data_IF_535428847164
#
_entry.id   IF_535428847164
#
_cell.length_a   1.000
_cell.length_b   1.000
_cell.length_c   1.000
_cell.angle_alpha   90.00
_cell.angle_beta   90.00
_cell.angle_gamma   90.00
#
_symmetry.space_group_name_H-M   'P 1'
#
loop_
_entity.id
_entity.type
_entity.pdbx_description
1 polymer ?
#
# COMPACT_ATOMS: atom_id res chain seq x y z
N UNK A 1 6.77 4.36 -7.50
CA UNK A 1 5.00 3.67 -6.94
C UNK A 1 4.25 4.29 -6.60
N UNK A 2 2.96 5.00 -7.17
CA UNK A 2 2.57 6.47 -6.78
C UNK A 2 1.03 5.38 -6.42
N UNK A 3 1.17 5.29 -4.32
CA UNK A 3 -0.50 4.79 -4.44
C UNK A 3 -1.13 5.91 -4.14
N UNK A 4 -1.87 5.84 -5.17
CA UNK A 4 -3.30 7.08 -5.04
C UNK A 4 -4.47 5.84 -4.55
N UNK A 5 -5.79 5.88 -3.46
CA UNK A 5 -6.40 5.81 -2.72
C UNK A 5 -7.65 4.53 -3.85
N UNK A 6 -7.61 4.59 -4.97
CA UNK A 6 -8.04 3.71 -5.89
C UNK A 6 -7.22 2.95 -6.90
N UNK A 7 -6.25 3.47 -7.22
CA UNK A 7 -5.02 2.29 -8.08
C UNK A 7 -4.11 2.32 -7.64
N UNK A 8 -3.06 1.14 -8.40
CA UNK A 8 -1.85 1.07 -8.21
C UNK A 8 -1.38 1.35 -9.36
N UNK A 9 -0.27 2.44 -9.10
CA UNK A 9 1.03 2.69 -10.05
C UNK A 9 1.95 2.64 -9.92
N UNK A 10 2.56 1.44 -10.39
CA UNK A 10 4.26 1.21 -10.13
C UNK A 10 4.95 1.62 -11.48
N UNK A 11 5.86 2.95 -11.10
CA UNK A 11 6.73 3.16 -12.37
C UNK A 11 8.05 2.32 -12.16
N UNK A 12 8.71 1.88 -12.84
CA UNK A 12 9.63 1.51 -13.10
C UNK A 12 10.70 2.02 -14.06
N UNK A 13 11.73 2.81 -12.87
CA UNK A 13 12.68 3.78 -13.60
C UNK A 13 14.12 2.72 -13.60
N UNK A 14 14.59 2.78 -14.63
CA UNK A 14 15.85 2.05 -14.75
C UNK A 14 16.87 2.76 -15.67
N UNK A 15 17.52 3.08 -14.29
CA UNK A 15 19.30 3.86 -15.03
C UNK A 15 19.32 4.90 -15.50
N UNK A 16 19.81 5.87 -14.94
CA UNK A 16 20.46 7.36 -15.54
C UNK A 16 19.99 8.35 -16.39
N UNK A 17 18.30 8.80 -15.78
CA UNK A 17 17.93 9.91 -16.43
C UNK A 17 17.29 9.84 -17.68
N UNK A 18 17.80 8.87 -18.35
CA UNK A 18 17.81 8.71 -20.36
C UNK A 18 16.56 8.07 -20.63
N UNK A 19 15.68 6.98 -19.86
CA UNK A 19 14.75 6.58 -19.79
C UNK A 19 13.87 6.45 -18.98
N UNK A 20 12.20 6.03 -19.49
CA UNK A 20 11.37 5.59 -18.70
C UNK A 20 10.84 4.23 -19.06
N UNK A 21 11.72 3.13 -18.39
CA UNK A 21 11.36 1.47 -18.87
C UNK A 21 10.26 1.10 -18.89
N UNK A 22 9.66 1.63 -18.15
CA UNK A 22 8.17 1.12 -18.04
C UNK A 22 7.12 1.98 -16.83
N UNK A 23 5.84 2.34 -17.21
CA UNK A 23 4.77 3.15 -16.32
C UNK A 23 3.88 1.80 -16.57
N UNK A 24 3.54 1.04 -15.46
CA UNK A 24 2.69 0.12 -15.37
C UNK A 24 1.30 0.41 -14.38
N UNK A 25 0.37 1.03 -14.63
CA UNK A 25 -0.84 1.05 -13.88
C UNK A 25 -1.20 0.20 -14.11
N UNK A 26 -2.09 -0.35 -12.85
CA UNK A 26 -3.30 -1.49 -12.75
C UNK A 26 -4.62 -1.08 -12.09
N UNK A 27 -5.62 -0.18 -12.52
CA UNK A 27 -6.53 0.13 -11.96
C UNK A 27 -7.85 -0.61 -11.18
N UNK A 28 -7.15 -2.31 -11.53
CA UNK A 28 -8.01 -3.23 -10.96
C UNK A 28 -7.44 -4.14 -9.48
N UNK A 29 -5.91 -3.37 -9.47
CA UNK A 29 -5.70 -3.80 -7.78
C UNK A 29 -5.38 -2.51 -7.38
N UNK A 30 -5.55 -2.29 -6.23
CA UNK A 30 -5.66 -1.13 -5.31
C UNK A 30 -5.98 -1.26 -3.97
N UNK A 31 -5.77 -0.30 -3.44
CA UNK A 31 -6.57 -0.62 -1.54
C UNK A 31 -7.68 -1.00 -1.64
N UNK A 32 -8.58 -0.43 -2.48
CA UNK A 32 -9.95 -0.69 -2.35
C UNK A 32 -10.39 -2.01 -1.69
N UNK A 33 -9.69 -2.91 -2.51
CA UNK A 33 -9.82 -4.20 -2.39
C UNK A 33 -9.97 -4.94 -0.56
N UNK A 34 -8.84 -4.38 0.01
CA UNK A 34 -8.39 -4.15 1.65
C UNK A 34 -9.87 -3.01 2.53
N UNK A 35 -10.19 -2.13 1.39
CA UNK A 35 -11.01 -1.01 2.51
C UNK A 35 -12.42 -1.88 1.93
N UNK A 36 -12.75 -1.93 0.97
CA UNK A 36 -13.78 -3.29 1.28
C UNK A 36 -14.23 -4.22 1.72
N UNK A 37 -12.64 -5.19 2.00
CA UNK A 37 -12.89 -6.45 2.94
C UNK A 37 -12.78 -5.80 4.45
N UNK A 38 -12.10 -4.72 4.72
CA UNK A 38 -12.58 -4.34 6.42
C UNK A 38 -13.76 -4.29 6.57
N UNK A 39 -14.60 -3.21 5.30
CA UNK A 39 -15.87 -2.96 5.62
C UNK A 39 -17.10 -3.83 5.55
N UNK A 40 -16.63 -5.21 5.00
CA UNK A 40 -17.79 -6.18 4.78
C UNK A 40 -17.33 -7.18 6.20
N UNK A 41 -16.29 -7.04 6.77
CA UNK A 41 -16.02 -7.61 8.23
C UNK A 41 -16.89 -6.89 9.27
N UNK A 42 -16.35 -5.42 9.17
CA UNK A 42 -17.13 -4.74 10.52
C UNK A 42 -18.43 -4.66 10.26
N UNK A 43 -19.36 -4.98 8.95
CA UNK A 43 -20.65 -4.54 8.72
C UNK A 43 -20.78 -6.40 9.64
N UNK A 44 -19.91 -7.25 9.43
CA UNK A 44 -20.69 -8.95 10.12
C UNK A 44 -20.24 -8.62 11.01
N UNK A 45 -19.47 -8.10 12.31
CA UNK A 45 -19.45 -7.25 13.33
C UNK A 45 -20.18 -6.31 14.10
N UNK A 46 -21.23 -6.40 13.30
CA UNK A 46 -22.17 -5.35 13.82
C UNK A 46 -21.62 -3.88 14.27
N UNK A 47 -20.50 -3.41 13.63
CA UNK A 47 -19.77 -2.23 13.78
C UNK A 47 -19.45 -1.38 12.93
N UNK A 48 -19.68 0.43 12.74
CA UNK A 48 -19.24 1.15 11.93
C UNK A 48 -18.82 1.03 10.80
N UNK A 49 -19.18 0.68 9.72
CA UNK A 49 -18.88 0.55 8.03
C UNK A 49 -18.27 1.66 7.17
N UNK A 50 -17.69 2.85 7.92
CA UNK A 50 -17.68 3.94 7.27
C UNK A 50 -16.34 4.11 6.58
N UNK A 51 -16.28 4.16 5.32
CA UNK A 51 -14.23 4.48 4.50
C UNK A 51 -13.55 4.95 5.67
N UNK A 52 -13.46 5.70 5.85
CA UNK A 52 -12.71 6.52 7.09
C UNK A 52 -12.42 5.65 8.47
N UNK A 53 -13.35 4.92 8.88
CA UNK A 53 -13.64 3.85 10.06
C UNK A 53 -12.74 3.02 9.31
N UNK A 54 -13.04 2.32 8.05
CA UNK A 54 -12.43 0.87 7.38
C UNK A 54 -10.49 1.33 7.33
N UNK A 55 -11.05 2.49 6.99
CA UNK A 55 -8.86 3.06 6.80
C UNK A 55 -8.24 3.00 8.30
N UNK A 56 -8.99 3.43 8.94
CA UNK A 56 -8.36 3.67 10.41
C UNK A 56 -8.20 1.84 10.95
N UNK A 57 -8.97 1.52 10.69
CA UNK A 57 -8.91 -0.51 11.35
C UNK A 57 -8.18 -1.22 10.58
N UNK A 58 -7.77 -0.49 9.19
CA UNK A 58 -6.61 -1.25 8.47
C UNK A 58 -5.04 -0.72 9.23
N UNK A 59 -5.41 0.57 9.64
CA UNK A 59 -3.86 1.38 9.85
C UNK A 59 -3.68 0.51 11.34
N UNK A 60 -4.59 0.65 12.29
CA UNK A 60 -4.32 0.13 13.36
C UNK A 60 -4.84 -0.95 13.72
N UNK A 61 -4.89 -2.44 12.72
CA UNK A 61 -5.17 -3.17 13.00
C UNK A 61 -4.18 -4.57 13.43
N UNK A 62 -2.79 -4.02 14.15
CA UNK A 62 -1.66 -4.87 15.31
C UNK A 62 -2.52 -4.13 16.65
N UNK A 63 -3.14 -3.28 16.55
CA UNK A 63 -3.52 -2.51 17.94
C UNK A 63 -4.96 -2.82 18.54
N UNK A 64 -4.60 -4.09 19.06
CA UNK A 64 -6.12 -4.59 20.08
C UNK A 64 -6.59 -4.06 20.89
N UNK A 65 -6.22 -3.01 21.39
CA UNK A 65 -7.13 -2.05 22.27
C UNK A 65 -7.42 -1.35 21.82
N UNK A 66 -7.25 -0.54 20.57
CA UNK A 66 -7.82 0.22 19.76
C UNK A 66 -8.48 -0.66 18.88
N UNK A 67 -8.68 -1.59 18.97
CA UNK A 67 -10.14 -2.67 18.18
C UNK A 67 -10.99 -2.72 18.88
N UNK A 68 -10.77 -2.81 20.29
CA UNK A 68 -11.75 -3.43 21.12
C UNK A 68 -12.66 -2.48 21.50
N UNK A 69 -12.08 -0.86 21.23
CA UNK A 69 -12.72 0.13 21.68
C UNK A 69 -13.89 0.67 20.23
N UNK A 70 -13.61 0.24 18.89
CA UNK A 70 -14.27 0.50 17.77
C UNK A 70 -15.22 -0.68 17.42
N UNK A 71 -15.05 -2.19 18.13
CA UNK A 71 -15.40 -3.41 17.03
C UNK A 71 -16.54 -3.64 18.55
N UNK A 72 -17.96 -3.08 18.57
CA UNK A 72 -18.70 -3.60 18.93
C UNK A 72 -18.63 -5.14 19.66
N UNK A 73 -18.82 -6.03 19.07
CA UNK A 73 -18.57 -7.66 19.48
C UNK A 73 -16.73 -8.17 19.70
N UNK A 74 -16.59 -8.01 20.87
CA UNK A 74 -15.05 -8.48 21.61
C UNK A 74 -14.76 -9.42 20.38
N UNK A 75 -15.73 -10.88 20.19
CA UNK A 75 -15.34 -12.11 19.80
C UNK A 75 -15.52 -12.26 18.32
N UNK A 76 -15.27 -11.11 17.56
CA UNK A 76 -15.39 -10.86 16.24
C UNK A 76 -14.43 -10.10 16.30
N UNK A 77 -12.98 -9.30 16.51
CA UNK A 77 -11.67 -8.83 16.72
C UNK A 77 -10.82 -10.23 15.72
N UNK A 78 -10.50 -11.00 15.94
CA UNK A 78 -9.98 -11.62 15.64
C UNK A 78 -10.28 -12.15 14.13
N UNK A 79 -12.00 -12.31 13.86
CA UNK A 79 -12.15 -12.58 12.79
C UNK A 79 -12.43 -11.30 11.34
N UNK A 80 -12.27 -10.16 12.02
CA UNK A 80 -11.75 -8.90 11.46
C UNK A 80 -10.63 -8.63 11.39
N UNK A 81 -9.47 -8.78 11.96
CA UNK A 81 -8.40 -8.76 12.07
C UNK A 81 -7.90 -9.85 10.84
N UNK A 82 -8.13 -11.17 10.90
CA UNK A 82 -8.02 -12.08 9.78
C UNK A 82 -8.44 -11.64 8.11
N UNK A 83 -9.16 -11.55 8.25
CA UNK A 83 -9.91 -11.11 6.84
C UNK A 83 -9.23 -9.96 6.52
N UNK A 84 -8.67 -8.75 7.21
CA UNK A 84 -8.11 -7.76 6.81
C UNK A 84 -6.38 -8.46 6.29
N UNK A 85 -5.98 -8.84 7.02
CA UNK A 85 -4.67 -9.45 6.65
C UNK A 85 -4.77 -10.41 5.46
N UNK A 86 -5.68 -11.26 5.95
CA UNK A 86 -5.50 -12.53 4.05
C UNK A 86 -6.18 -11.46 3.00
N UNK A 87 -6.56 -10.55 3.12
CA UNK A 87 -7.05 -9.49 1.88
C UNK A 87 -5.56 -8.75 1.25
N UNK A 88 -4.88 -8.13 2.65
CA UNK A 88 -3.43 -7.74 2.33
C UNK A 88 -2.70 -8.66 2.20
N UNK A 89 -2.65 -10.04 2.44
CA UNK A 89 -1.93 -11.04 1.85
C UNK A 89 -1.94 -11.25 -0.03
N UNK A 90 -3.49 -11.30 -0.48
CA UNK A 90 -3.90 -11.33 -1.55
C UNK A 90 -3.72 -10.10 -2.47
N UNK A 91 -3.89 -8.78 -1.68
CA UNK A 91 -2.98 -8.15 -2.38
C UNK A 91 -1.81 -7.87 -2.55
N UNK A 92 -0.54 -8.02 -1.96
CA UNK A 92 0.46 -8.31 -2.04
C UNK A 92 1.15 -9.35 -2.85
N UNK A 93 -0.17 -10.66 -3.34
CA UNK A 93 0.29 -11.79 -4.29
C UNK A 93 -0.12 -10.85 -5.68
N UNK A 94 -0.97 -10.52 -5.66
CA UNK A 94 -1.16 -9.81 -6.95
C UNK A 94 -0.20 -9.07 -7.45
N UNK A 95 -0.01 -8.02 -6.27
CA UNK A 95 1.47 -6.91 -7.04
C UNK A 95 2.12 -7.86 -7.33
N UNK A 96 3.05 -8.65 -6.73
CA UNK A 96 4.27 -9.39 -7.21
C UNK A 96 3.77 -10.32 -8.22
N UNK A 97 2.26 -10.99 -8.06
CA UNK A 97 2.74 -11.60 -9.76
C UNK A 97 2.44 -10.86 -10.80
N UNK A 98 2.22 -9.06 -10.70
CA UNK A 98 2.50 -8.09 -11.91
C UNK A 98 3.85 -7.53 -12.12
N UNK A 99 4.61 -7.73 -11.44
CA UNK A 99 6.11 -7.04 -10.89
C UNK A 99 6.95 -8.27 -11.04
N UNK A 100 6.94 -9.72 -11.12
CA UNK A 100 7.64 -10.71 -11.24
C UNK A 100 8.52 -10.38 -12.96
N UNK A 101 7.68 -9.97 -13.39
CA UNK A 101 8.25 -9.60 -14.93
C UNK A 101 9.50 -8.58 -14.72
N UNK A 102 9.62 -8.05 -13.87
CA UNK A 102 10.81 -6.76 -13.69
C UNK A 102 12.12 -7.48 -11.90
N UNK A 103 12.31 -8.58 -12.09
CA UNK A 103 13.01 -9.08 -11.00
C UNK A 103 14.21 -8.47 -11.05
N UNK A 104 15.13 -7.58 -12.24
CA UNK A 104 16.30 -7.07 -12.57
C UNK A 104 16.42 -6.00 -12.01
N UNK A 105 15.73 -5.23 -10.43
CA UNK A 105 16.01 -3.84 -10.08
C UNK A 105 17.07 -3.61 -9.18
N UNK A 106 17.43 -2.92 -9.18
CA UNK A 106 18.57 -2.35 -8.49
C UNK A 106 18.14 -1.63 -6.97
N UNK A 107 17.08 -0.90 -7.60
CA UNK A 107 16.29 -0.38 -5.97
C UNK A 107 14.88 -0.33 -6.05
N UNK A 108 14.05 -0.51 -4.94
CA UNK A 108 12.47 -0.33 -4.98
C UNK A 108 12.10 0.94 -4.01
N UNK A 109 11.57 1.64 -4.70
CA UNK A 109 10.78 2.96 -3.83
C UNK A 109 8.90 2.25 -4.04
N UNK A 110 8.65 2.01 -2.74
CA UNK A 110 7.18 1.73 -2.41
C UNK A 110 6.64 3.19 -1.96
N UNK A 111 5.27 4.01 -2.60
CA UNK A 111 5.33 5.45 -2.21
C UNK A 111 3.70 5.28 -2.22
N UNK A 112 3.00 6.07 -1.44
CA UNK A 112 1.89 6.23 -1.39
C UNK A 112 1.19 5.70 0.01
N UNK A 113 -0.53 5.70 0.60
CA UNK A 113 -0.73 5.58 1.58
C UNK A 113 -0.52 4.07 2.04
N UNK A 114 -0.69 3.34 0.92
CA UNK A 114 -1.19 1.73 1.45
C UNK A 114 -0.12 0.92 1.28
N UNK A 115 1.32 1.59 0.66
CA UNK A 115 2.44 1.21 0.11
C UNK A 115 3.10 0.16 1.77
N UNK A 116 3.15 0.70 3.00
CA UNK A 116 3.14 -0.08 3.85
C UNK A 116 2.25 -1.55 4.15
N UNK A 117 1.05 -1.43 3.69
CA UNK A 117 0.22 -2.70 3.43
C UNK A 117 1.09 -4.03 2.65
N UNK A 118 2.12 -4.00 1.22
CA UNK A 118 2.67 -4.37 0.68
C UNK A 118 4.17 -4.49 0.64
N UNK A 119 4.42 -3.81 1.77
CA UNK A 119 6.45 -3.72 1.94
C UNK A 119 6.66 -5.14 2.31
N UNK A 120 5.83 -5.81 3.35
CA UNK A 120 6.41 -7.19 3.69
C UNK A 120 6.34 -8.40 2.38
N UNK A 121 5.39 -8.52 1.83
CA UNK A 121 5.33 -9.06 0.28
C UNK A 121 6.84 -8.77 -0.63
N UNK A 122 6.85 -7.42 -1.05
CA UNK A 122 7.73 -6.95 -2.15
C UNK A 122 9.21 -7.62 -1.03
N UNK A 123 9.49 -6.94 0.27
CA UNK A 123 10.72 -7.66 1.04
C UNK A 123 10.99 -9.12 0.98
N UNK A 124 9.52 -9.72 0.86
CA UNK A 124 10.15 -11.65 0.38
C UNK A 124 10.34 -11.54 -1.07
N UNK A 125 9.61 -11.43 -1.84
CA UNK A 125 10.04 -11.77 -3.37
C UNK A 125 10.98 -10.95 -4.02
N UNK A 126 11.64 -10.35 -3.71
CA UNK A 126 13.28 -9.28 -4.11
C UNK A 126 14.51 -9.50 -2.93
N UNK A 127 15.07 -10.48 -3.56
CA UNK A 127 16.14 -10.55 -2.51
C UNK A 127 17.48 -9.56 -2.35
N UNK A 128 16.75 -8.06 -2.19
CA UNK A 128 17.76 -7.16 -2.22
C UNK A 128 17.91 -6.40 -0.60
N UNK A 129 19.17 -5.81 -0.08
CA UNK A 129 19.51 -5.26 0.79
C UNK A 129 18.26 -4.32 1.12
N UNK A 130 18.06 -4.17 2.58
CA UNK A 130 17.08 -3.61 3.05
C UNK A 130 16.99 -2.45 3.13
N UNK A 131 18.24 -1.51 2.53
CA UNK A 131 18.58 -0.06 2.27
C UNK A 131 18.03 0.17 0.57
N UNK A 132 17.77 -0.92 0.10
CA UNK A 132 17.64 -0.50 -1.15
C UNK A 132 15.90 -1.19 -1.34
N UNK A 133 15.43 -0.65 -0.48
CA UNK A 133 13.83 -1.20 -0.34
C UNK A 133 13.26 -0.03 0.57
N UNK A 134 12.75 1.04 0.22
CA UNK A 134 12.43 2.57 0.89
C UNK A 134 10.87 2.70 0.43
N UNK A 135 10.22 2.96 1.85
CA UNK A 135 9.10 3.58 1.42
C UNK A 135 9.71 4.99 1.70
N UNK A 136 8.65 5.78 0.55
CA UNK A 136 9.00 7.11 0.65
C UNK A 136 7.43 7.98 1.06
N UNK A 137 7.59 8.36 2.36
CA UNK A 137 6.60 9.33 2.62
C UNK A 137 6.18 10.71 2.05
N UNK A 138 4.97 10.40 1.96
CA UNK A 138 4.62 12.03 0.66
C UNK A 138 5.36 12.38 -0.54
N UNK A 139 4.96 10.97 -1.20
CA UNK A 139 5.56 11.36 -2.80
C UNK A 139 5.08 12.70 -3.79
N UNK A 140 3.42 13.29 -3.00
CA UNK A 140 2.84 14.04 -3.71
C UNK A 140 3.79 15.78 -3.57
N UNK A 141 4.51 15.78 -2.52
CA UNK A 141 5.40 16.84 -2.23
C UNK A 141 6.73 16.61 -3.42
N UNK A 142 7.27 15.60 -3.32
CA UNK A 142 8.38 15.22 -4.03
C UNK A 142 8.46 16.09 -5.58
N UNK A 143 7.47 15.81 -6.48
CA UNK A 143 7.28 16.70 -7.57
C UNK A 143 7.29 17.89 -7.42
N UNK A 144 6.54 18.36 -6.63
CA UNK A 144 6.38 19.71 -6.45
C UNK A 144 7.42 20.54 -5.64
N UNK A 145 8.25 19.58 -4.89
CA UNK A 145 9.14 19.97 -4.21
C UNK A 145 10.26 20.63 -5.45
N UNK A 146 10.83 19.55 -5.83
CA UNK A 146 11.69 19.67 -7.75
C UNK A 146 11.26 20.73 -8.32
N UNK A 147 9.82 20.50 -8.81
CA UNK A 147 9.84 22.33 -9.19
C UNK A 147 9.84 23.75 -8.66
N UNK A 148 10.06 23.79 -7.37
CA UNK A 148 9.94 24.58 -6.53
C UNK A 148 11.39 25.17 -6.65
N UNK A 149 12.54 23.51 -6.50
CA UNK A 149 13.61 24.15 -6.92
C UNK A 149 14.31 24.57 -7.76
N UNK A 150 13.56 23.95 -8.89
CA UNK A 150 13.82 24.38 -10.53
C UNK A 150 13.82 25.80 -11.00
N UNK A 151 12.59 26.64 -9.79
CA UNK A 151 11.98 28.01 -10.28
C UNK A 151 12.97 28.84 -9.46
N UNK A 152 14.00 28.42 -8.23
CA UNK A 152 14.73 29.56 -7.52
C UNK A 152 16.38 29.45 -8.20
N UNK A 153 16.48 28.45 -9.43
CA UNK A 153 17.89 28.59 -9.98
C UNK A 153 17.61 29.35 -11.56
N UNK A 154 16.24 30.15 -11.90
CA UNK A 154 16.57 30.95 -13.06
C UNK A 154 16.58 32.71 -12.48
#
# INVERSE_FOLDING_TARGET
MIWGGTTLDAGIIVGQFDDISAVHGNPGVGVSVVTRAAQAALRAADSETSPLMADTVIRSRKDRAFLASIINDGDKIDYVTDKIEEAIATLGAQVIGELVRYRNVNRIFLVGGGAVLIEDAVRQAWPLSPERIEIIPDPQLALVREIALYHSEV
#
